data_IF_599921752682
#
_entry.id   IF_599921752682
#
_cell.length_a   1.000
_cell.length_b   1.000
_cell.length_c   1.000
_cell.angle_alpha   90.00
_cell.angle_beta   90.00
_cell.angle_gamma   90.00
#
_symmetry.space_group_name_H-M   'P 1'
#
loop_
_entity.id
_entity.type
_entity.pdbx_description
1 polymer ?
2 polymer ?
3 branched ?
4 non-polymer ?
5 non-polymer ?
6 non-polymer ?
7 non-polymer ?
8 non-polymer ?
9 water ?
#
# COMPACT_ATOMS: atom_id res chain seq x y z
C UNK A 1 -33.02 5.46 0.89
N UNK A 2 -32.76 4.75 -0.28
CA UNK A 2 -32.62 5.16 -1.81
C UNK A 2 -31.53 6.17 -2.28
N UNK A 3 -30.28 5.70 -2.20
CA UNK A 3 -29.09 6.53 -2.20
C UNK A 3 -28.27 6.67 -3.47
N UNK A 4 -28.20 5.57 -4.22
CA UNK A 4 -27.63 5.60 -5.51
C UNK A 4 -28.54 4.89 -6.47
N UNK A 5 -27.91 4.05 -7.30
CA UNK A 5 -28.52 3.37 -8.39
C UNK A 5 -27.75 2.07 -8.56
N UNK A 6 -28.43 0.95 -8.49
CA UNK A 6 -27.79 -0.33 -8.68
C UNK A 6 -28.06 -0.81 -10.07
N UNK A 7 -27.14 -1.68 -10.48
CA UNK A 7 -27.21 -2.47 -11.68
C UNK A 7 -26.47 -3.75 -11.34
N UNK A 8 -26.31 -4.66 -12.33
CA UNK A 8 -25.66 -5.90 -12.09
C UNK A 8 -24.27 -5.80 -11.49
N UNK A 9 -23.36 -5.07 -12.12
CA UNK A 9 -22.01 -5.12 -11.56
C UNK A 9 -21.51 -3.86 -10.99
N UNK A 10 -22.39 -3.06 -10.42
CA UNK A 10 -22.00 -1.73 -10.02
C UNK A 10 -22.94 -1.07 -9.05
N UNK A 11 -22.47 0.04 -8.50
CA UNK A 11 -23.27 0.86 -7.64
C UNK A 11 -22.85 2.31 -7.86
N UNK A 12 -23.70 3.06 -8.52
CA UNK A 12 -23.41 4.48 -8.75
C UNK A 12 -23.91 5.34 -7.58
N UNK A 13 -23.05 6.12 -6.95
CA UNK A 13 -23.43 6.98 -5.81
C UNK A 13 -24.23 8.22 -6.18
N UNK A 14 -25.30 8.02 -6.94
CA UNK A 14 -26.16 9.14 -7.33
C UNK A 14 -27.56 8.61 -7.56
N UNK A 15 -28.57 9.33 -7.07
CA UNK A 15 -29.96 8.90 -7.21
C UNK A 15 -30.37 9.04 -8.66
N UNK A 16 -31.08 8.01 -9.17
CA UNK A 16 -31.62 8.05 -10.55
C UNK A 16 -33.05 8.56 -10.62
N UNK A 17 -33.45 9.46 -9.71
CA UNK A 17 -34.78 10.04 -9.79
C UNK A 17 -35.00 10.98 -10.95
N UNK A 18 -33.93 11.52 -11.52
CA UNK A 18 -34.05 12.38 -12.69
C UNK A 18 -33.76 11.65 -13.95
N UNK A 19 -33.43 10.36 -13.83
CA UNK A 19 -33.36 9.45 -15.00
C UNK A 19 -32.05 9.49 -15.74
N UNK A 20 -31.06 10.06 -15.12
CA UNK A 20 -29.79 10.48 -15.76
C UNK A 20 -28.63 9.43 -15.58
N UNK A 21 -28.64 8.72 -14.46
CA UNK A 21 -27.63 7.73 -14.18
C UNK A 21 -27.48 6.67 -15.28
N UNK A 22 -26.24 6.39 -15.64
CA UNK A 22 -25.87 5.40 -16.65
C UNK A 22 -24.86 4.46 -16.07
N UNK A 23 -24.79 3.26 -16.65
CA UNK A 23 -23.80 2.24 -16.29
C UNK A 23 -22.44 2.93 -16.36
N UNK A 24 -21.63 2.82 -15.29
CA UNK A 24 -20.28 3.37 -15.38
C UNK A 24 -19.35 2.52 -16.28
N UNK A 25 -19.79 1.34 -16.76
CA UNK A 25 -19.13 0.69 -17.88
C UNK A 25 -19.56 1.18 -19.28
N UNK A 26 -20.59 2.03 -19.42
CA UNK A 26 -21.12 2.43 -20.76
C UNK A 26 -21.08 3.93 -21.09
N UNK A 27 -20.98 4.82 -20.11
CA UNK A 27 -21.16 6.23 -20.40
C UNK A 27 -20.64 7.15 -19.29
N UNK A 28 -20.28 8.38 -19.68
CA UNK A 28 -19.62 9.26 -18.73
C UNK A 28 -20.46 9.61 -17.52
N UNK A 29 -19.85 9.51 -16.35
CA UNK A 29 -20.51 9.86 -15.12
C UNK A 29 -20.47 11.36 -14.78
N UNK A 30 -20.63 12.26 -15.76
CA UNK A 30 -20.43 13.70 -15.51
C UNK A 30 -21.52 14.35 -14.62
N UNK A 31 -22.48 13.56 -14.18
CA UNK A 31 -23.46 13.98 -13.14
C UNK A 31 -22.99 13.69 -11.68
N UNK A 32 -22.02 12.80 -11.49
CA UNK A 32 -21.34 12.58 -10.19
C UNK A 32 -20.35 13.66 -9.85
N UNK A 33 -19.80 14.31 -10.87
CA UNK A 33 -18.71 15.26 -10.72
C UNK A 33 -18.45 15.89 -12.05
N UNK A 34 -18.06 17.15 -12.00
CA UNK A 34 -17.83 17.95 -13.14
C UNK A 34 -16.74 17.32 -14.00
N UNK A 35 -16.73 17.62 -15.31
CA UNK A 35 -15.57 17.13 -16.05
C UNK A 35 -14.24 17.68 -15.57
N UNK A 36 -14.17 18.87 -15.04
CA UNK A 36 -12.83 19.30 -14.65
C UNK A 36 -12.29 18.49 -13.52
N UNK A 37 -13.16 17.99 -12.67
CA UNK A 37 -12.73 17.14 -11.58
C UNK A 37 -12.29 15.75 -12.08
N UNK A 38 -12.86 15.26 -13.17
CA UNK A 38 -12.28 14.07 -13.77
C UNK A 38 -10.86 14.32 -14.23
N UNK A 39 -10.64 15.55 -14.71
CA UNK A 39 -9.35 15.94 -15.24
C UNK A 39 -8.26 16.03 -14.17
N UNK A 40 -8.65 16.56 -13.01
CA UNK A 40 -7.83 16.56 -11.81
C UNK A 40 -7.58 15.14 -11.30
N UNK A 41 -8.57 14.27 -11.43
CA UNK A 41 -8.31 12.91 -11.05
C UNK A 41 -7.19 12.42 -11.95
N UNK A 42 -7.30 12.74 -13.24
CA UNK A 42 -6.28 12.33 -14.20
C UNK A 42 -4.93 12.99 -13.92
N UNK A 43 -4.96 14.25 -13.49
CA UNK A 43 -3.76 14.95 -13.15
C UNK A 43 -3.05 14.26 -11.98
N UNK A 44 -3.82 13.82 -11.00
CA UNK A 44 -3.23 13.13 -9.87
C UNK A 44 -2.61 11.75 -10.27
N UNK A 45 -3.25 11.01 -11.15
CA UNK A 45 -2.65 9.75 -11.57
C UNK A 45 -1.36 10.02 -12.36
N UNK A 46 -1.38 11.12 -13.10
CA UNK A 46 -0.20 11.55 -13.84
C UNK A 46 0.96 11.88 -12.89
N UNK A 47 0.71 12.67 -11.85
CA UNK A 47 1.70 12.89 -10.79
C UNK A 47 2.22 11.57 -10.16
N UNK A 48 1.33 10.73 -9.66
CA UNK A 48 1.76 9.42 -9.13
C UNK A 48 2.57 8.57 -10.09
N UNK A 49 2.42 8.72 -11.40
CA UNK A 49 3.22 7.91 -12.33
C UNK A 49 4.58 8.54 -12.54
N UNK A 50 4.53 9.82 -12.81
CA UNK A 50 5.71 10.64 -12.96
C UNK A 50 6.65 10.55 -11.78
N UNK A 51 6.15 10.47 -10.54
CA UNK A 51 7.01 10.23 -9.38
C UNK A 51 7.19 8.72 -9.09
N UNK A 52 6.12 7.96 -9.05
CA UNK A 52 6.20 6.58 -8.59
C UNK A 52 6.98 5.64 -9.48
N UNK A 53 6.97 5.86 -10.78
CA UNK A 53 7.62 4.91 -11.68
C UNK A 53 9.11 5.10 -11.57
N UNK A 54 9.60 6.34 -11.73
CA UNK A 54 11.05 6.47 -11.51
C UNK A 54 11.58 5.95 -10.16
N UNK A 55 11.03 6.43 -9.05
CA UNK A 55 11.48 6.02 -7.72
C UNK A 55 11.57 4.53 -7.60
N UNK A 56 10.50 3.85 -7.97
CA UNK A 56 10.42 2.42 -7.78
C UNK A 56 11.21 1.67 -8.83
N UNK A 57 11.23 2.16 -10.05
CA UNK A 57 12.07 1.56 -11.09
C UNK A 57 13.56 1.69 -10.75
N UNK A 58 13.98 2.90 -10.38
CA UNK A 58 15.35 3.14 -9.94
C UNK A 58 15.79 2.13 -8.87
N UNK A 59 14.96 1.96 -7.85
CA UNK A 59 15.24 1.00 -6.81
C UNK A 59 15.65 -0.40 -7.30
N UNK A 60 14.96 -0.90 -8.31
CA UNK A 60 15.32 -2.16 -8.95
C UNK A 60 16.61 -2.01 -9.74
N UNK A 61 16.70 -0.98 -10.56
CA UNK A 61 17.85 -0.78 -11.45
C UNK A 61 19.18 -0.68 -10.65
N UNK A 62 19.16 0.21 -9.68
CA UNK A 62 20.28 0.35 -8.77
C UNK A 62 20.64 -0.98 -8.12
N UNK A 63 19.68 -1.81 -7.75
CA UNK A 63 20.02 -3.12 -7.19
C UNK A 63 20.79 -3.99 -8.18
N UNK A 64 20.47 -3.88 -9.46
CA UNK A 64 21.19 -4.64 -10.48
C UNK A 64 22.65 -4.18 -10.61
N UNK A 65 22.92 -2.89 -10.42
CA UNK A 65 24.23 -2.27 -10.56
C UNK A 65 25.12 -2.25 -9.33
N UNK A 66 24.58 -2.49 -8.13
CA UNK A 66 25.37 -2.39 -6.89
C UNK A 66 25.33 -3.68 -6.14
N UNK A 67 26.44 -4.45 -6.18
CA UNK A 67 26.49 -5.77 -5.50
C UNK A 67 26.08 -5.63 -4.04
N UNK A 68 26.56 -4.59 -3.39
CA UNK A 68 26.35 -4.45 -1.96
C UNK A 68 24.84 -4.40 -1.56
N UNK A 69 23.95 -4.00 -2.47
CA UNK A 69 22.53 -3.93 -2.17
C UNK A 69 21.85 -5.27 -2.24
N UNK A 70 22.43 -6.25 -2.92
CA UNK A 70 21.78 -7.54 -3.05
C UNK A 70 21.89 -8.45 -1.84
N UNK A 71 21.71 -7.94 -0.63
CA UNK A 71 21.66 -8.85 0.56
C UNK A 71 20.25 -9.46 0.82
N UNK A 72 20.12 -10.45 1.73
CA UNK A 72 18.76 -10.94 2.03
C UNK A 72 17.81 -9.97 2.74
N UNK A 73 18.30 -9.21 3.71
CA UNK A 73 17.48 -8.16 4.35
C UNK A 73 16.90 -7.12 3.41
N UNK A 74 17.48 -7.01 2.22
CA UNK A 74 16.93 -6.15 1.22
C UNK A 74 15.88 -6.74 0.29
N UNK A 75 15.70 -8.05 0.26
CA UNK A 75 14.77 -8.64 -0.71
C UNK A 75 13.34 -8.08 -0.52
N UNK A 76 12.90 -7.97 0.72
CA UNK A 76 11.57 -7.44 0.98
C UNK A 76 11.42 -5.98 0.52
N UNK A 77 12.51 -5.19 0.55
CA UNK A 77 12.47 -3.83 -0.01
C UNK A 77 12.31 -3.82 -1.53
N UNK A 78 12.86 -4.79 -2.20
CA UNK A 78 12.70 -4.86 -3.64
C UNK A 78 11.27 -5.28 -3.96
N UNK A 79 10.79 -6.25 -3.16
CA UNK A 79 9.44 -6.74 -3.23
C UNK A 79 8.50 -5.57 -3.10
N UNK A 80 8.77 -4.63 -2.20
CA UNK A 80 7.97 -3.40 -2.07
C UNK A 80 7.87 -2.58 -3.33
N UNK A 81 9.00 -2.43 -3.98
CA UNK A 81 9.09 -1.58 -5.17
C UNK A 81 8.38 -2.21 -6.33
N UNK A 82 8.47 -3.54 -6.42
CA UNK A 82 7.73 -4.31 -7.43
C UNK A 82 6.22 -4.13 -7.24
N UNK A 83 5.80 -4.12 -5.98
CA UNK A 83 4.39 -3.95 -5.61
C UNK A 83 3.95 -2.55 -5.97
N UNK A 84 4.74 -1.56 -5.58
CA UNK A 84 4.46 -0.21 -6.03
C UNK A 84 4.29 -0.15 -7.55
N UNK A 85 5.02 -0.96 -8.30
CA UNK A 85 4.92 -0.94 -9.75
C UNK A 85 3.67 -1.67 -10.29
N UNK A 86 3.28 -2.76 -9.65
CA UNK A 86 1.92 -3.28 -9.90
C UNK A 86 0.87 -2.15 -9.73
N UNK A 87 0.95 -1.32 -8.69
CA UNK A 87 0.01 -0.19 -8.54
C UNK A 87 0.13 0.87 -9.64
N UNK A 88 1.33 1.07 -10.16
CA UNK A 88 1.57 2.12 -11.13
C UNK A 88 0.98 1.74 -12.49
N UNK A 89 1.21 0.50 -12.90
CA UNK A 89 0.88 0.05 -14.25
C UNK A 89 -0.49 -0.59 -14.26
N UNK A 90 -0.78 -1.44 -13.29
CA UNK A 90 -2.14 -1.97 -13.11
C UNK A 90 -3.20 -0.92 -12.75
N UNK A 91 -2.91 -0.06 -11.78
CA UNK A 91 -3.89 0.94 -11.35
C UNK A 91 -3.81 2.27 -12.09
N UNK A 92 -2.79 3.02 -11.75
CA UNK A 92 -2.69 4.45 -12.04
C UNK A 92 -2.83 4.74 -13.55
N UNK A 93 -2.18 3.95 -14.41
CA UNK A 93 -2.22 4.21 -15.85
C UNK A 93 -3.61 3.95 -16.39
N UNK A 94 -4.18 2.80 -16.05
CA UNK A 94 -5.58 2.51 -16.34
C UNK A 94 -6.51 3.63 -15.93
N UNK A 95 -6.33 4.11 -14.71
CA UNK A 95 -7.23 5.15 -14.20
C UNK A 95 -7.09 6.49 -14.89
N UNK A 96 -5.88 6.80 -15.31
CA UNK A 96 -5.63 8.02 -16.06
C UNK A 96 -6.47 7.98 -17.34
N UNK A 97 -6.47 6.79 -17.93
CA UNK A 97 -7.10 6.58 -19.17
C UNK A 97 -8.63 6.74 -19.02
N UNK A 98 -9.19 6.00 -18.07
CA UNK A 98 -10.61 5.95 -17.86
C UNK A 98 -11.11 7.29 -17.33
N UNK A 99 -10.40 7.91 -16.37
CA UNK A 99 -10.77 9.28 -15.91
C UNK A 99 -11.07 10.27 -17.07
N UNK A 100 -10.27 10.17 -18.10
CA UNK A 100 -10.37 11.06 -19.23
C UNK A 100 -11.49 10.75 -20.22
N UNK A 101 -12.06 9.54 -20.13
CA UNK A 101 -13.37 9.23 -20.70
C UNK A 101 -14.55 9.56 -19.77
N UNK A 102 -14.31 9.91 -18.53
CA UNK A 102 -15.41 10.05 -17.57
C UNK A 102 -16.02 8.74 -17.07
N UNK A 103 -15.48 7.58 -17.45
CA UNK A 103 -16.05 6.31 -16.94
C UNK A 103 -15.17 5.09 -17.23
N UNK A 104 -15.57 3.94 -16.73
CA UNK A 104 -14.73 2.76 -16.78
C UNK A 104 -14.88 2.05 -18.11
N UNK A 105 -14.30 2.66 -19.14
CA UNK A 105 -14.40 2.12 -20.51
C UNK A 105 -14.04 0.66 -20.73
N UNK A 106 -13.28 0.02 -19.86
CA UNK A 106 -12.89 -1.38 -20.11
C UNK A 106 -13.92 -2.38 -19.66
N UNK A 107 -15.00 -1.89 -19.08
CA UNK A 107 -16.08 -2.78 -18.75
C UNK A 107 -15.71 -3.71 -17.63
N UNK A 108 -16.62 -4.60 -17.26
CA UNK A 108 -16.55 -5.47 -16.06
C UNK A 108 -15.32 -6.38 -15.94
N UNK A 109 -14.94 -7.02 -17.04
CA UNK A 109 -13.69 -7.80 -17.11
C UNK A 109 -12.48 -6.94 -16.75
N UNK A 110 -12.40 -5.78 -17.38
CA UNK A 110 -11.34 -4.83 -17.06
C UNK A 110 -11.39 -4.42 -15.61
N UNK A 111 -12.60 -4.22 -15.11
CA UNK A 111 -12.81 -3.84 -13.75
C UNK A 111 -12.24 -4.90 -12.83
N UNK A 112 -12.40 -6.18 -13.15
CA UNK A 112 -11.73 -7.24 -12.35
C UNK A 112 -10.22 -7.21 -12.43
N UNK A 113 -9.69 -7.13 -13.64
CA UNK A 113 -8.26 -6.96 -13.84
C UNK A 113 -7.67 -5.77 -13.10
N UNK A 114 -8.13 -4.56 -13.42
CA UNK A 114 -7.56 -3.36 -12.81
C UNK A 114 -7.73 -3.40 -11.30
N UNK A 115 -8.84 -3.92 -10.80
CA UNK A 115 -9.03 -4.15 -9.36
C UNK A 115 -8.09 -5.20 -8.78
N UNK A 116 -7.90 -6.30 -9.47
CA UNK A 116 -7.05 -7.37 -8.92
C UNK A 116 -5.59 -6.91 -8.83
N UNK A 117 -5.10 -6.29 -9.89
CA UNK A 117 -3.68 -5.90 -9.94
C UNK A 117 -3.39 -4.71 -9.03
N UNK A 118 -4.32 -3.77 -8.97
CA UNK A 118 -4.17 -2.67 -8.04
C UNK A 118 -4.21 -3.12 -6.56
N UNK A 119 -5.01 -4.13 -6.28
CA UNK A 119 -5.24 -4.57 -4.93
C UNK A 119 -4.08 -5.47 -4.54
N UNK A 120 -3.67 -6.34 -5.46
CA UNK A 120 -2.51 -7.18 -5.21
C UNK A 120 -1.31 -6.31 -4.84
N UNK A 121 -1.03 -5.30 -5.66
CA UNK A 121 0.15 -4.44 -5.42
C UNK A 121 0.12 -3.78 -4.06
N UNK A 122 -1.02 -3.18 -3.75
CA UNK A 122 -1.17 -2.47 -2.49
C UNK A 122 -1.03 -3.37 -1.30
N UNK A 123 -1.37 -4.64 -1.48
CA UNK A 123 -1.33 -5.64 -0.42
C UNK A 123 0.02 -6.25 -0.25
N UNK A 124 0.68 -6.52 -1.35
CA UNK A 124 2.06 -6.96 -1.27
C UNK A 124 2.86 -5.86 -0.58
N UNK A 125 2.63 -4.59 -0.95
CA UNK A 125 3.35 -3.49 -0.29
C UNK A 125 3.03 -3.56 1.17
N UNK A 126 1.73 -3.58 1.52
CA UNK A 126 1.26 -3.65 2.92
C UNK A 126 1.98 -4.73 3.75
N UNK A 127 1.90 -5.98 3.29
CA UNK A 127 2.53 -7.10 3.96
C UNK A 127 4.06 -7.01 3.92
N UNK A 128 4.62 -6.47 2.84
CA UNK A 128 6.05 -6.21 2.85
C UNK A 128 6.43 -5.30 4.03
N UNK A 129 5.67 -4.25 4.31
CA UNK A 129 5.97 -3.44 5.49
C UNK A 129 5.83 -4.22 6.79
N UNK A 130 4.96 -5.22 6.82
CA UNK A 130 4.85 -6.06 8.01
C UNK A 130 6.09 -6.95 8.14
N UNK A 131 6.35 -7.75 7.10
CA UNK A 131 7.47 -8.72 7.06
C UNK A 131 8.79 -8.02 7.41
N UNK A 132 8.99 -6.83 6.88
CA UNK A 132 10.14 -6.01 7.24
C UNK A 132 10.25 -5.84 8.73
N UNK A 133 9.22 -5.37 9.38
CA UNK A 133 9.29 -5.17 10.83
C UNK A 133 9.58 -6.47 11.60
N UNK A 134 8.95 -7.57 11.22
CA UNK A 134 9.26 -8.88 11.81
C UNK A 134 10.77 -9.15 11.67
N UNK A 135 11.27 -9.16 10.43
CA UNK A 135 12.70 -9.40 10.16
C UNK A 135 13.64 -8.50 10.99
N UNK A 136 13.34 -7.23 11.11
CA UNK A 136 14.13 -6.32 11.96
C UNK A 136 14.12 -6.66 13.43
N UNK A 137 12.95 -6.94 13.93
CA UNK A 137 12.76 -7.40 15.29
C UNK A 137 13.56 -8.67 15.55
N UNK A 138 13.40 -9.66 14.69
CA UNK A 138 14.17 -10.90 14.77
C UNK A 138 15.68 -10.61 14.80
N UNK A 139 16.14 -9.73 13.94
CA UNK A 139 17.57 -9.48 13.79
C UNK A 139 18.16 -8.64 14.93
N UNK A 140 17.39 -7.74 15.51
CA UNK A 140 17.92 -6.74 16.43
C UNK A 140 17.56 -7.09 17.86
N UNK A 141 16.29 -7.36 18.16
CA UNK A 141 15.88 -7.86 19.47
C UNK A 141 16.34 -9.33 19.74
N UNK A 142 16.75 -10.05 18.69
CA UNK A 142 17.26 -11.43 18.77
C UNK A 142 16.38 -12.22 19.70
N UNK A 143 15.12 -12.36 19.35
CA UNK A 143 14.22 -13.09 20.22
C UNK A 143 14.48 -14.61 20.21
N UNK A 144 15.41 -15.09 19.39
CA UNK A 144 15.76 -16.48 19.31
C UNK A 144 17.27 -16.55 19.28
N UNK A 145 17.87 -17.29 20.19
CA UNK A 145 19.33 -17.41 20.20
C UNK A 145 19.77 -18.36 19.09
N UNK A 146 21.03 -18.19 18.66
CA UNK A 146 21.64 -18.97 17.58
C UNK A 146 20.87 -18.92 16.27
N UNK A 147 20.09 -17.87 16.02
CA UNK A 147 19.37 -17.76 14.77
C UNK A 147 20.10 -16.77 13.92
N UNK A 148 20.34 -17.09 12.63
CA UNK A 148 20.96 -16.17 11.64
C UNK A 148 20.05 -16.01 10.46
N UNK A 149 19.66 -14.76 10.20
CA UNK A 149 18.79 -14.45 9.09
C UNK A 149 19.53 -14.61 7.77
N UNK A 150 18.98 -15.46 6.89
CA UNK A 150 19.63 -15.85 5.63
C UNK A 150 18.68 -15.89 4.45
N UNK A 151 19.25 -15.99 3.25
CA UNK A 151 18.52 -15.98 1.96
C UNK A 151 17.21 -16.79 1.98
N UNK A 152 17.31 -18.11 2.17
CA UNK A 152 16.16 -19.02 2.40
C UNK A 152 15.02 -18.40 3.28
N UNK A 153 15.33 -17.63 4.33
CA UNK A 153 14.27 -16.95 5.12
C UNK A 153 13.70 -15.76 4.36
N UNK A 154 14.57 -14.88 3.90
CA UNK A 154 14.13 -13.74 3.10
C UNK A 154 13.14 -14.15 2.00
N UNK A 155 13.36 -15.32 1.41
CA UNK A 155 12.50 -15.86 0.37
C UNK A 155 11.11 -16.22 0.96
N UNK A 156 11.07 -16.94 2.07
CA UNK A 156 9.80 -17.18 2.68
C UNK A 156 9.08 -15.88 2.98
N UNK A 157 9.81 -14.88 3.47
CA UNK A 157 9.25 -13.56 3.80
C UNK A 157 8.50 -12.96 2.63
N UNK A 158 9.17 -12.97 1.48
CA UNK A 158 8.59 -12.48 0.24
C UNK A 158 7.36 -13.28 -0.11
N UNK A 159 7.49 -14.61 -0.13
CA UNK A 159 6.39 -15.49 -0.56
C UNK A 159 5.15 -15.37 0.32
N UNK A 160 5.40 -15.16 1.58
CA UNK A 160 4.34 -14.93 2.51
C UNK A 160 3.60 -13.62 2.14
N UNK A 161 4.28 -12.60 1.63
CA UNK A 161 3.55 -11.38 1.22
C UNK A 161 2.63 -11.69 0.03
N UNK A 162 3.09 -12.52 -0.89
CA UNK A 162 2.32 -12.89 -2.08
C UNK A 162 1.13 -13.79 -1.75
N UNK A 163 1.33 -14.69 -0.80
CA UNK A 163 0.24 -15.52 -0.30
C UNK A 163 -0.80 -14.62 0.36
N UNK A 164 -0.45 -13.86 1.37
CA UNK A 164 -1.43 -12.98 1.98
C UNK A 164 -2.14 -12.02 1.01
N UNK A 165 -1.43 -11.52 -0.01
CA UNK A 165 -2.03 -10.54 -0.92
C UNK A 165 -3.01 -11.24 -1.84
N UNK A 166 -2.68 -12.42 -2.34
CA UNK A 166 -3.67 -13.29 -3.01
C UNK A 166 -4.89 -13.64 -2.10
N UNK A 167 -4.66 -13.88 -0.83
CA UNK A 167 -5.75 -14.11 0.11
C UNK A 167 -6.74 -12.95 0.23
N UNK A 168 -6.38 -11.79 -0.29
CA UNK A 168 -7.26 -10.65 -0.28
C UNK A 168 -7.82 -10.39 -1.69
N UNK A 169 -6.95 -10.37 -2.69
CA UNK A 169 -7.35 -10.05 -4.07
C UNK A 169 -8.08 -11.15 -4.86
N UNK A 170 -7.72 -12.42 -4.64
CA UNK A 170 -8.36 -13.56 -5.35
C UNK A 170 -9.85 -13.82 -5.01
N UNK A 171 -10.21 -13.87 -3.73
CA UNK A 171 -11.60 -14.18 -3.41
C UNK A 171 -12.69 -13.37 -4.17
N UNK A 172 -12.56 -12.03 -4.32
CA UNK A 172 -13.56 -11.27 -5.08
C UNK A 172 -13.60 -11.59 -6.56
N UNK A 173 -12.59 -12.26 -7.07
CA UNK A 173 -12.70 -12.87 -8.37
C UNK A 173 -13.53 -14.14 -8.36
N UNK A 174 -13.95 -14.65 -7.22
CA UNK A 174 -14.66 -15.94 -7.20
C UNK A 174 -15.81 -16.02 -6.18
N UNK A 175 -16.37 -14.88 -5.74
CA UNK A 175 -17.63 -14.87 -5.05
C UNK A 175 -17.64 -14.31 -3.67
N UNK A 176 -16.45 -14.15 -3.09
CA UNK A 176 -16.39 -13.56 -1.77
C UNK A 176 -15.93 -12.10 -1.94
N UNK A 177 -16.85 -11.21 -1.59
CA UNK A 177 -16.91 -9.85 -2.09
C UNK A 177 -16.85 -9.78 -3.62
N UNK A 178 -16.53 -8.60 -4.18
CA UNK A 178 -16.41 -8.45 -5.65
C UNK A 178 -15.71 -7.13 -5.98
N UNK A 179 -15.23 -7.03 -7.21
CA UNK A 179 -14.67 -5.78 -7.72
C UNK A 179 -15.78 -5.00 -8.40
N UNK A 180 -15.90 -3.72 -8.15
CA UNK A 180 -16.84 -2.87 -8.89
C UNK A 180 -16.21 -1.50 -8.94
N UNK A 181 -16.67 -0.61 -9.82
CA UNK A 181 -16.15 0.74 -9.78
C UNK A 181 -16.45 1.48 -8.48
N UNK A 182 -15.48 2.20 -7.96
CA UNK A 182 -15.72 2.98 -6.73
C UNK A 182 -15.69 4.46 -7.08
N UNK A 183 -16.19 5.27 -6.16
CA UNK A 183 -16.10 6.72 -6.22
C UNK A 183 -16.64 7.35 -7.46
N UNK A 184 -15.74 7.92 -8.26
CA UNK A 184 -16.08 8.52 -9.53
C UNK A 184 -16.21 7.49 -10.63
N UNK A 185 -16.05 6.23 -10.28
CA UNK A 185 -16.37 5.10 -11.16
C UNK A 185 -15.34 4.89 -12.24
N UNK A 186 -14.19 5.54 -12.09
CA UNK A 186 -13.09 5.44 -13.04
C UNK A 186 -12.08 4.44 -12.60
N UNK A 187 -12.23 3.92 -11.38
CA UNK A 187 -11.43 2.81 -10.93
C UNK A 187 -12.25 1.82 -10.13
N UNK A 188 -11.65 0.64 -10.00
CA UNK A 188 -12.27 -0.50 -9.42
C UNK A 188 -11.51 -1.04 -8.21
N UNK A 189 -12.27 -1.33 -7.17
CA UNK A 189 -11.78 -2.06 -6.01
C UNK A 189 -12.81 -2.95 -5.32
N UNK A 190 -12.43 -3.49 -4.20
CA UNK A 190 -13.28 -4.35 -3.38
C UNK A 190 -14.53 -3.62 -2.95
N UNK A 191 -15.66 -4.35 -3.02
CA UNK A 191 -16.94 -3.88 -2.54
C UNK A 191 -17.02 -4.11 -1.04
N UNK A 192 -16.82 -3.01 -0.34
CA UNK A 192 -16.78 -3.06 1.09
C UNK A 192 -17.82 -2.13 1.65
N UNK A 193 -18.71 -1.63 0.81
CA UNK A 193 -19.65 -0.59 1.24
C UNK A 193 -21.14 -0.93 0.94
N UNK A 194 -21.37 -1.70 -0.11
CA UNK A 194 -22.66 -2.30 -0.46
C UNK A 194 -22.82 -3.65 0.24
N UNK A 195 -23.97 -3.85 0.93
CA UNK A 195 -24.26 -5.21 1.44
C UNK A 195 -24.80 -5.98 0.29
N UNK A 196 -24.12 -7.05 -0.08
CA UNK A 196 -24.45 -7.74 -1.31
C UNK A 196 -24.36 -9.22 -0.95
N UNK A 197 -25.49 -9.70 -0.41
CA UNK A 197 -25.67 -11.04 0.17
C UNK A 197 -25.19 -12.16 -0.77
N UNK A 198 -25.30 -11.99 -2.09
CA UNK A 198 -24.97 -13.08 -3.01
C UNK A 198 -23.48 -13.33 -3.02
N UNK A 199 -22.67 -12.34 -2.59
CA UNK A 199 -21.20 -12.47 -2.43
C UNK A 199 -20.65 -12.32 -0.99
N UNK A 200 -21.52 -12.05 -0.02
CA UNK A 200 -21.16 -12.03 1.38
C UNK A 200 -20.15 -11.02 1.72
N UNK A 201 -20.37 -9.82 1.21
CA UNK A 201 -19.54 -8.68 1.52
C UNK A 201 -19.35 -8.48 3.03
N UNK A 202 -20.45 -8.58 3.77
CA UNK A 202 -20.51 -8.47 5.24
C UNK A 202 -19.26 -9.03 5.92
N UNK A 203 -19.03 -10.31 5.65
CA UNK A 203 -18.02 -11.11 6.32
C UNK A 203 -16.63 -10.89 5.73
N UNK A 204 -16.55 -10.61 4.44
CA UNK A 204 -15.27 -10.28 3.81
C UNK A 204 -14.66 -9.05 4.46
N UNK A 205 -15.49 -8.04 4.68
CA UNK A 205 -15.03 -6.75 5.18
C UNK A 205 -14.51 -6.92 6.62
N UNK A 206 -15.11 -7.89 7.33
CA UNK A 206 -14.64 -8.25 8.67
C UNK A 206 -13.31 -8.98 8.55
N UNK A 207 -13.25 -9.93 7.63
CA UNK A 207 -12.02 -10.66 7.42
C UNK A 207 -10.90 -9.72 7.07
N UNK A 208 -11.12 -8.86 6.08
CA UNK A 208 -10.22 -7.74 5.76
C UNK A 208 -9.84 -6.90 6.94
N UNK A 209 -10.83 -6.41 7.68
CA UNK A 209 -10.54 -5.53 8.81
C UNK A 209 -9.67 -6.19 9.84
N UNK A 210 -9.94 -7.45 10.13
CA UNK A 210 -9.21 -8.18 11.16
C UNK A 210 -7.87 -8.59 10.60
N UNK A 211 -7.89 -9.49 9.62
CA UNK A 211 -6.67 -10.11 9.08
C UNK A 211 -5.72 -9.17 8.36
N UNK A 212 -6.24 -8.16 7.64
CA UNK A 212 -5.42 -7.30 6.79
C UNK A 212 -5.23 -5.84 7.24
N UNK A 213 -5.83 -5.47 8.37
CA UNK A 213 -5.47 -4.20 9.05
C UNK A 213 -5.03 -4.45 10.52
N UNK A 214 -5.87 -5.11 11.34
CA UNK A 214 -5.58 -5.29 12.78
C UNK A 214 -4.30 -6.13 13.03
N UNK A 215 -4.23 -7.32 12.43
CA UNK A 215 -3.04 -8.15 12.57
C UNK A 215 -1.83 -7.27 12.14
N UNK A 216 -1.79 -6.78 10.86
CA UNK A 216 -0.67 -5.90 10.49
C UNK A 216 -0.36 -4.82 11.49
N UNK A 217 -1.37 -4.15 11.99
CA UNK A 217 -1.15 -3.06 12.92
C UNK A 217 -0.51 -3.51 14.21
N UNK A 218 -0.96 -4.65 14.73
CA UNK A 218 -0.42 -5.21 15.96
C UNK A 218 1.03 -5.71 15.75
N UNK A 219 1.23 -6.53 14.72
CA UNK A 219 2.59 -6.98 14.39
C UNK A 219 3.60 -5.84 14.20
N UNK A 220 3.28 -4.86 13.36
CA UNK A 220 4.12 -3.63 13.27
C UNK A 220 4.37 -2.93 14.62
N UNK A 221 3.35 -2.75 15.44
CA UNK A 221 3.53 -2.00 16.72
C UNK A 221 4.38 -2.78 17.72
N UNK A 222 4.16 -4.09 17.78
CA UNK A 222 4.90 -4.92 18.71
C UNK A 222 6.36 -4.96 18.24
N UNK A 223 6.64 -5.59 17.11
CA UNK A 223 7.98 -5.58 16.54
C UNK A 223 8.77 -4.27 16.70
N UNK A 224 8.18 -3.14 16.36
CA UNK A 224 8.94 -1.88 16.43
C UNK A 224 8.97 -1.31 17.82
N UNK A 225 7.92 -1.52 18.61
CA UNK A 225 7.95 -1.22 20.04
C UNK A 225 9.15 -1.88 20.75
N UNK A 226 9.37 -3.16 20.46
CA UNK A 226 10.52 -3.89 20.97
C UNK A 226 11.87 -3.35 20.50
N UNK A 227 11.94 -3.14 19.21
CA UNK A 227 13.10 -2.58 18.56
C UNK A 227 13.45 -1.31 19.30
N UNK A 228 12.47 -0.44 19.54
CA UNK A 228 12.77 0.85 20.17
C UNK A 228 13.16 0.58 21.60
N UNK A 229 12.54 -0.42 22.20
CA UNK A 229 12.94 -0.81 23.56
C UNK A 229 14.40 -1.31 23.61
N UNK A 230 14.69 -2.44 22.98
CA UNK A 230 16.07 -2.88 22.80
C UNK A 230 17.12 -1.76 22.60
N UNK A 231 16.89 -0.83 21.71
CA UNK A 231 17.91 0.14 21.35
C UNK A 231 18.03 1.23 22.43
N UNK A 232 16.92 1.60 23.05
CA UNK A 232 16.94 2.56 24.14
C UNK A 232 17.72 2.01 25.38
N UNK A 233 17.48 0.72 25.68
CA UNK A 233 18.19 -0.13 26.64
C UNK A 233 19.71 -0.12 26.45
N UNK A 234 20.18 -0.69 25.34
CA UNK A 234 21.56 -0.57 24.88
C UNK A 234 22.22 0.79 25.08
N UNK A 235 21.55 1.85 24.64
CA UNK A 235 22.15 3.17 24.70
C UNK A 235 22.27 3.64 26.15
N UNK A 236 21.24 3.39 26.97
CA UNK A 236 21.27 3.71 28.43
C UNK A 236 22.39 3.00 29.18
N UNK A 237 22.65 1.77 28.74
CA UNK A 237 23.66 0.87 29.25
C UNK A 237 25.08 1.08 28.61
N UNK A 238 25.20 2.14 27.82
CA UNK A 238 26.36 2.43 27.07
C UNK A 238 26.43 3.92 26.73
N UNK A 239 26.19 4.76 27.74
CA UNK A 239 26.12 6.19 27.49
C UNK A 239 27.47 6.79 27.16
N UNK A 240 28.53 6.01 27.33
CA UNK A 240 29.86 6.44 26.93
C UNK A 240 30.06 6.43 25.41
N UNK A 241 29.10 5.90 24.63
CA UNK A 241 29.23 5.85 23.15
C UNK A 241 28.33 6.86 22.51
N UNK A 242 28.88 8.00 22.04
CA UNK A 242 28.05 9.10 21.45
C UNK A 242 27.34 8.58 20.19
N UNK A 243 28.04 7.72 19.45
CA UNK A 243 27.45 6.96 18.35
C UNK A 243 26.22 6.25 18.74
N UNK A 244 26.31 5.44 19.78
CA UNK A 244 25.18 4.58 20.17
C UNK A 244 23.99 5.47 20.59
N UNK A 245 24.27 6.68 21.08
CA UNK A 245 23.24 7.60 21.47
C UNK A 245 22.56 8.14 20.22
N UNK A 246 23.37 8.53 19.24
CA UNK A 246 22.91 8.93 17.92
C UNK A 246 22.01 7.84 17.30
N UNK A 247 22.52 6.62 17.22
CA UNK A 247 21.75 5.46 16.70
C UNK A 247 20.36 5.34 17.30
N UNK A 248 20.28 5.50 18.59
CA UNK A 248 19.03 5.36 19.33
C UNK A 248 17.99 6.40 18.91
N UNK A 249 18.45 7.64 18.81
CA UNK A 249 17.64 8.73 18.32
C UNK A 249 17.15 8.48 16.88
N UNK A 250 18.08 8.11 15.98
CA UNK A 250 17.74 7.95 14.55
C UNK A 250 16.72 6.83 14.44
N UNK A 251 16.91 5.73 15.16
CA UNK A 251 16.03 4.56 15.04
C UNK A 251 14.63 4.93 15.49
N UNK A 252 14.58 5.69 16.55
CA UNK A 252 13.33 6.06 17.14
C UNK A 252 12.54 7.01 16.24
N UNK A 253 13.19 8.03 15.67
CA UNK A 253 12.56 8.93 14.69
C UNK A 253 12.03 8.11 13.53
N UNK A 254 12.87 7.26 12.91
CA UNK A 254 12.37 6.37 11.86
C UNK A 254 11.19 5.47 12.20
N UNK A 255 11.13 4.98 13.41
CA UNK A 255 9.99 4.16 13.76
C UNK A 255 8.71 5.04 13.77
N UNK A 256 8.81 6.24 14.29
CA UNK A 256 7.66 7.11 14.37
C UNK A 256 7.17 7.45 12.97
N UNK A 257 8.11 7.69 12.08
CA UNK A 257 7.79 7.90 10.69
C UNK A 257 7.11 6.68 10.10
N UNK A 258 7.71 5.49 10.22
CA UNK A 258 7.11 4.29 9.63
C UNK A 258 5.72 3.99 10.16
N UNK A 259 5.53 4.19 11.44
CA UNK A 259 4.26 3.89 12.08
C UNK A 259 3.23 4.92 11.61
N UNK A 260 3.53 6.22 11.69
CA UNK A 260 2.62 7.24 11.18
C UNK A 260 2.33 7.08 9.68
N UNK A 261 3.34 6.74 8.92
CA UNK A 261 3.18 6.43 7.50
C UNK A 261 2.21 5.29 7.20
N UNK A 262 2.35 4.20 7.94
CA UNK A 262 1.45 3.06 7.79
C UNK A 262 -0.01 3.46 8.05
N UNK A 263 -0.21 4.29 9.08
CA UNK A 263 -1.53 4.75 9.46
C UNK A 263 -2.06 5.64 8.38
N UNK A 264 -1.27 6.62 7.97
CA UNK A 264 -1.80 7.51 6.94
C UNK A 264 -2.29 6.69 5.71
N UNK A 265 -1.51 5.71 5.33
CA UNK A 265 -1.88 4.89 4.21
C UNK A 265 -3.15 4.07 4.40
N UNK A 266 -3.35 3.41 5.54
CA UNK A 266 -4.47 2.42 5.63
C UNK A 266 -5.57 2.78 6.62
N UNK A 267 -5.31 3.71 7.53
CA UNK A 267 -6.33 4.10 8.52
C UNK A 267 -7.64 4.63 7.89
N UNK A 268 -7.54 5.50 6.84
CA UNK A 268 -8.73 6.00 6.21
C UNK A 268 -9.60 4.91 5.60
N UNK A 269 -9.04 4.02 4.81
CA UNK A 269 -9.81 2.88 4.31
C UNK A 269 -10.45 2.10 5.47
N UNK A 270 -9.72 1.88 6.57
CA UNK A 270 -10.26 1.10 7.67
C UNK A 270 -11.31 1.93 8.42
N UNK A 271 -11.05 3.23 8.58
CA UNK A 271 -11.95 4.16 9.22
C UNK A 271 -13.27 4.25 8.49
N UNK A 272 -13.19 4.52 7.20
CA UNK A 272 -14.36 4.53 6.31
C UNK A 272 -15.11 3.15 6.29
N UNK A 273 -14.44 2.05 5.99
CA UNK A 273 -15.12 0.71 6.02
C UNK A 273 -15.98 0.51 7.25
N UNK A 274 -15.41 0.93 8.37
CA UNK A 274 -15.99 0.77 9.68
C UNK A 274 -17.17 1.73 9.92
N UNK A 275 -16.97 3.01 9.63
CA UNK A 275 -18.05 3.98 9.78
C UNK A 275 -19.26 3.53 8.99
N UNK A 276 -19.06 3.21 7.71
CA UNK A 276 -20.09 2.64 6.77
C UNK A 276 -20.74 1.37 7.28
N UNK A 277 -19.94 0.44 7.77
CA UNK A 277 -20.46 -0.82 8.29
C UNK A 277 -21.42 -0.57 9.50
N UNK A 278 -21.16 0.49 10.25
CA UNK A 278 -21.89 0.81 11.45
C UNK A 278 -22.77 2.06 11.29
N UNK A 279 -23.10 2.41 10.06
CA UNK A 279 -23.97 3.58 9.73
C UNK A 279 -24.60 3.23 8.40
N UNK A 280 -25.06 1.97 8.31
CA UNK A 280 -25.45 1.34 7.04
C UNK A 280 -26.50 2.20 6.35
N UNK A 281 -27.39 2.84 7.12
CA UNK A 281 -28.32 3.78 6.54
C UNK A 281 -27.76 5.18 6.30
N UNK A 282 -26.71 5.32 5.50
CA UNK A 282 -26.16 6.64 5.26
C UNK A 282 -25.49 6.69 3.89
N UNK A 283 -25.35 7.93 3.41
CA UNK A 283 -25.07 8.18 2.02
C UNK A 283 -23.78 8.80 1.81
N UNK A 284 -22.95 8.02 1.12
CA UNK A 284 -21.56 8.31 0.89
C UNK A 284 -21.33 8.58 -0.58
N UNK A 285 -21.08 9.84 -0.90
CA UNK A 285 -20.86 10.22 -2.29
C UNK A 285 -19.55 9.81 -2.91
N UNK A 286 -19.39 10.15 -4.19
CA UNK A 286 -18.25 9.70 -4.96
C UNK A 286 -16.87 10.25 -4.50
N UNK A 287 -16.82 11.55 -4.17
CA UNK A 287 -15.56 12.21 -3.77
C UNK A 287 -15.15 11.67 -2.35
N UNK A 288 -16.03 11.64 -1.38
CA UNK A 288 -15.74 10.93 -0.12
C UNK A 288 -15.23 9.45 -0.26
N UNK A 289 -15.60 8.73 -1.31
CA UNK A 289 -15.09 7.34 -1.48
C UNK A 289 -13.73 7.32 -2.16
N UNK A 290 -13.38 8.46 -2.73
CA UNK A 290 -12.08 8.70 -3.30
C UNK A 290 -10.95 8.99 -2.24
N UNK A 291 -11.30 9.53 -1.07
CA UNK A 291 -10.32 9.96 -0.06
C UNK A 291 -9.47 8.76 0.43
N UNK A 292 -10.13 7.71 0.94
CA UNK A 292 -9.34 6.50 1.26
C UNK A 292 -8.29 6.09 0.19
N UNK A 293 -8.69 6.14 -1.08
CA UNK A 293 -7.84 5.74 -2.21
C UNK A 293 -6.69 6.70 -2.47
N UNK A 294 -6.91 8.00 -2.31
CA UNK A 294 -5.88 8.98 -2.54
C UNK A 294 -4.72 8.67 -1.51
N UNK A 295 -5.09 8.41 -0.26
CA UNK A 295 -4.10 8.08 0.76
C UNK A 295 -3.34 6.81 0.43
N UNK A 296 -4.04 5.71 0.17
CA UNK A 296 -3.32 4.46 -0.15
C UNK A 296 -2.42 4.52 -1.39
N UNK A 297 -2.95 5.07 -2.47
CA UNK A 297 -2.23 5.10 -3.73
C UNK A 297 -1.02 6.02 -3.64
N UNK A 298 -1.13 7.09 -2.85
CA UNK A 298 0.02 7.99 -2.79
C UNK A 298 1.24 7.31 -2.14
N UNK A 299 1.01 6.25 -1.37
CA UNK A 299 2.09 5.50 -0.75
C UNK A 299 3.03 4.91 -1.74
N UNK A 300 2.59 4.62 -2.96
CA UNK A 300 3.54 4.19 -4.03
C UNK A 300 4.64 5.21 -4.32
N UNK A 301 4.45 6.47 -3.89
CA UNK A 301 5.52 7.44 -3.82
C UNK A 301 6.18 7.50 -2.43
N UNK A 302 5.42 7.76 -1.38
CA UNK A 302 6.03 8.07 -0.06
C UNK A 302 6.66 6.87 0.63
N UNK A 303 6.10 5.66 0.47
CA UNK A 303 6.75 4.50 1.05
C UNK A 303 8.19 4.36 0.55
N UNK A 304 8.44 4.33 -0.75
CA UNK A 304 9.87 4.23 -1.14
C UNK A 304 10.75 5.45 -0.81
N UNK A 305 10.19 6.62 -0.63
CA UNK A 305 10.97 7.70 -0.03
C UNK A 305 11.45 7.27 1.37
N UNK A 306 10.52 6.84 2.21
CA UNK A 306 10.81 6.44 3.60
C UNK A 306 11.71 5.20 3.71
N UNK A 307 11.33 4.13 3.01
CA UNK A 307 12.00 2.83 3.09
C UNK A 307 13.25 2.63 2.24
N UNK A 308 13.37 3.40 1.15
CA UNK A 308 14.45 3.22 0.16
C UNK A 308 15.31 4.47 0.13
N UNK A 309 14.72 5.60 -0.23
CA UNK A 309 15.53 6.79 -0.29
C UNK A 309 16.09 7.24 1.04
N UNK A 310 15.46 6.93 2.16
CA UNK A 310 16.01 7.36 3.46
C UNK A 310 16.92 6.27 4.02
N UNK A 311 17.19 5.21 3.28
CA UNK A 311 18.15 4.16 3.69
C UNK A 311 19.50 4.55 3.10
N UNK A 312 20.52 4.78 3.97
CA UNK A 312 21.84 5.33 3.54
C UNK A 312 22.44 4.56 2.34
N UNK A 313 22.36 3.21 2.33
CA UNK A 313 22.97 2.42 1.24
C UNK A 313 22.35 2.69 -0.10
N UNK A 314 21.02 2.44 -0.19
CA UNK A 314 20.27 2.73 -1.41
C UNK A 314 20.52 4.17 -1.89
N UNK A 315 20.38 5.13 -0.99
CA UNK A 315 20.61 6.51 -1.33
C UNK A 315 21.94 6.79 -2.02
N UNK A 316 23.03 6.22 -1.52
CA UNK A 316 24.34 6.46 -2.11
C UNK A 316 24.46 5.79 -3.43
N UNK A 317 24.09 4.52 -3.48
CA UNK A 317 23.98 3.88 -4.78
C UNK A 317 23.15 4.65 -5.81
N UNK A 318 22.00 5.20 -5.40
CA UNK A 318 21.17 5.99 -6.33
C UNK A 318 21.87 7.22 -6.82
N UNK A 319 22.51 7.93 -5.92
CA UNK A 319 23.21 9.15 -6.29
C UNK A 319 24.39 8.89 -7.22
N UNK A 320 25.09 7.82 -6.93
CA UNK A 320 26.14 7.32 -7.81
C UNK A 320 25.54 7.01 -9.18
N UNK A 321 24.55 6.13 -9.25
CA UNK A 321 23.95 5.74 -10.51
C UNK A 321 23.35 6.92 -11.24
N UNK A 322 22.76 7.84 -10.51
CA UNK A 322 22.26 9.09 -11.11
C UNK A 322 23.34 10.08 -11.52
N UNK A 323 24.54 10.01 -10.94
CA UNK A 323 25.68 10.80 -11.44
C UNK A 323 26.67 10.05 -12.33
N UNK A 324 26.10 9.20 -13.19
CA UNK A 324 26.77 8.67 -14.39
C UNK A 324 27.84 7.62 -14.06
N UNK A 325 28.09 7.39 -12.77
CA UNK A 325 29.16 6.54 -12.25
C UNK A 325 29.95 7.04 -11.05
N UNK A 326 29.78 8.33 -10.68
CA UNK A 326 30.68 9.10 -9.84
C UNK A 326 29.99 9.63 -8.59
N UNK A 327 30.76 10.11 -7.60
CA UNK A 327 30.28 10.57 -6.26
C UNK A 327 30.06 9.41 -5.31
N UNK B 1 25.68 -3.90 18.73
CA UNK B 1 24.29 -3.99 18.16
C UNK B 1 24.05 -3.00 17.02
N UNK B 2 24.92 -2.01 16.84
CA UNK B 2 24.95 -1.13 15.66
C UNK B 2 25.17 -1.87 14.32
N UNK B 3 25.85 -3.02 14.36
CA UNK B 3 26.09 -3.82 13.17
C UNK B 3 24.76 -4.22 12.59
N UNK B 4 23.89 -4.68 13.48
CA UNK B 4 22.56 -5.11 13.07
C UNK B 4 21.61 -3.96 12.65
N UNK B 5 21.76 -2.79 13.26
CA UNK B 5 21.09 -1.58 12.78
C UNK B 5 21.56 -1.19 11.38
N UNK B 6 22.86 -1.31 11.10
CA UNK B 6 23.36 -0.97 9.78
C UNK B 6 22.76 -1.96 8.80
N UNK B 7 22.90 -3.26 9.08
CA UNK B 7 22.33 -4.35 8.22
C UNK B 7 20.85 -4.15 7.79
N UNK B 8 20.07 -3.69 8.74
CA UNK B 8 18.64 -3.63 8.66
C UNK B 8 18.18 -2.27 8.03
N UNK B 9 19.13 -1.38 7.75
CA UNK B 9 18.84 -0.17 7.00
C UNK B 9 18.38 0.95 7.88
N UNK B 10 18.45 0.77 9.20
CA UNK B 10 17.99 1.76 10.20
C UNK B 10 19.06 2.68 10.77
N UNK B 11 20.35 2.38 10.55
CA UNK B 11 21.45 3.29 10.93
C UNK B 11 22.64 3.29 9.96
X LIG C 1 -31.77 5.64 -14.80
X LIG C 1 -31.43 4.23 -15.27
X LIG C 1 -31.59 4.11 -16.76
X LIG C 1 -32.97 4.60 -17.16
X LIG C 1 -33.33 5.93 -16.54
X LIG C 1 -34.80 6.26 -16.70
X LIG C 1 -29.63 2.69 -14.47
X LIG C 1 -28.20 2.68 -14.09
X LIG C 1 -30.07 3.90 -14.84
X LIG C 1 -31.41 2.73 -17.20
X LIG C 1 -32.97 4.80 -18.58
X LIG C 1 -33.10 5.95 -15.15
X LIG C 1 -35.54 5.17 -16.16
X LIG C 1 -30.27 1.65 -14.45
X LIG C 2 -33.92 3.99 -19.34
X LIG C 2 -34.02 4.77 -20.63
X LIG C 2 -35.06 4.11 -21.44
X LIG C 2 -34.78 2.59 -21.58
X LIG C 2 -34.68 1.88 -20.23
X LIG C 2 -34.37 0.37 -20.39
X LIG C 2 -33.41 7.12 -20.27
X LIG C 2 -33.85 8.50 -19.90
X LIG C 2 -34.36 6.16 -20.34
X LIG C 2 -35.08 4.87 -22.66
X LIG C 2 -35.79 2.03 -22.46
X LIG C 2 -33.66 2.55 -19.55
X LIG C 2 -34.14 -0.59 -19.30
X LIG C 2 -32.21 6.86 -20.49
X LIG C 3 -35.71 2.13 -23.92
X LIG C 3 -36.37 0.84 -24.35
X LIG C 3 -36.37 0.58 -25.84
X LIG C 3 -36.20 1.86 -26.71
X LIG C 3 -36.17 3.28 -26.05
X LIG C 3 -37.04 4.30 -26.84
X LIG C 3 -37.74 0.98 -23.96
X LIG C 3 -37.63 -0.09 -26.11
X LIG C 3 -34.95 1.69 -27.42
X LIG C 3 -36.45 3.17 -24.62
X LIG C 3 -36.75 5.72 -26.62
X LIG C 4 -37.54 -1.52 -25.90
X LIG C 4 -38.62 -2.31 -26.63
X LIG C 4 -40.00 -1.90 -26.13
X LIG C 4 -40.18 -2.30 -24.66
X LIG C 4 -38.97 -1.83 -23.84
X LIG C 4 -38.90 -2.56 -22.48
X LIG C 4 -38.38 -3.67 -26.30
X LIG C 4 -41.01 -2.49 -26.91
X LIG C 4 -41.36 -1.66 -24.15
X LIG C 4 -37.69 -1.94 -24.54
X LIG C 4 -38.00 -1.89 -21.56
X LIG D 1 -8.54 -2.62 4.91
X LIG D 1 -9.48 -2.04 5.98
X LIG D 1 -10.82 -2.77 5.96
X LIG D 1 -11.52 -2.59 4.63
X LIG D 1 -10.62 -2.86 3.44
X LIG D 1 -9.27 -2.78 3.55
X LIG D 1 -8.46 -3.02 2.32
X LIG D 1 -8.52 -2.16 1.29
X LIG D 1 -7.62 -2.26 0.11
X LIG D 1 -7.95 -1.44 -0.90
X LIG D 1 -7.11 -1.21 -2.06
X LIG D 1 -7.49 -0.25 -2.88
X LIG D 1 -6.57 0.25 -3.90
X LIG D 1 -7.11 1.15 -4.75
X LIG D 1 -6.31 1.79 -5.81
X LIG D 1 -7.96 -3.96 5.38
X LIG D 1 -7.35 -1.66 4.77
X LIG D 1 -11.28 -3.03 2.09
X LIG D 1 -6.39 -3.16 0.10
X LIG D 1 -5.09 -0.01 -3.73
X LIG E 1 -15.77 -3.82 10.28
X LIG E 1 -15.64 -4.99 9.85
X LIG E 1 -15.47 -2.87 9.47
X LIG E 1 -16.26 -3.69 11.74
X LIG F 1 22.90 -16.71 2.57
X LIG F 1 22.53 -17.58 3.41
X LIG F 1 22.92 -15.50 2.90
X LIG F 1 23.31 -17.14 1.17
X LIG G 1 10.28 9.12 23.11
X LIG G 1 9.79 7.79 23.32
X LIG G 1 11.50 9.27 24.01
X LIG G 1 11.23 8.91 25.37
X LIG G 1 11.94 10.71 23.80
X LIG G 1 12.83 11.15 24.82
X LIG G 1 12.53 10.74 22.38
X LIG G 1 13.31 11.90 22.11
X LIG G 1 11.32 10.66 21.43
X LIG G 1 10.66 9.41 21.73
X LIG G 1 11.65 10.84 19.93
X LIG G 1 12.96 10.40 19.55
X LIG G 1 8.67 7.38 22.51
X LIG G 1 9.02 6.09 21.78
X LIG G 1 8.22 5.89 20.50
X LIG G 1 8.01 4.42 20.29
X LIG G 1 7.27 4.16 18.99
X LIG G 1 6.22 3.05 19.12
X LIG G 1 6.47 1.90 18.17
X LIG G 1 5.20 1.14 17.92
X LIG H 1 24.15 13.19 -9.65
X LIG H 1 24.22 12.49 -8.65
X LIG H 1 22.98 14.06 -10.13
X LIG H 1 21.87 14.35 -9.11
X LIG H 1 20.54 14.82 -9.74
X LIG H 1 19.62 13.72 -10.26
X LIG H 1 18.24 14.26 -10.64
X LIG H 1 17.26 14.38 -9.44
X LIG H 1 15.80 14.52 -9.92
X LIG H 1 14.92 15.36 -8.99
X LIG H 1 13.41 15.50 -9.37
X LIG H 1 12.69 16.65 -8.62
X LIG H 1 12.16 16.23 -7.23
X LIG H 1 12.24 17.28 -6.10
X LIG H 1 10.87 17.49 -5.40
X LIG H 1 10.90 18.27 -4.08
X LIG H 1 9.56 18.94 -3.87
X LIG I 1 25.00 11.30 -15.74
X LIG I 1 24.85 10.42 -16.58
X LIG I 1 23.81 12.20 -15.40
X LIG I 1 24.11 13.51 -14.67
X LIG I 1 22.90 14.40 -14.95
X LIG I 1 22.74 15.63 -14.04
X LIG I 1 21.33 15.89 -13.52
X LIG I 1 20.62 17.08 -14.17
X LIG I 1 19.43 17.54 -13.31
X LIG I 1 18.09 17.44 -14.04
X LIG I 1 16.90 17.33 -13.08
X LIG I 1 15.61 16.89 -13.78
X LIG I 1 14.27 17.41 -13.19
X LIG I 1 13.12 16.99 -14.15
X LIG I 1 11.73 17.67 -14.06
X LIG I 1 10.69 16.85 -14.83
X LIG I 1 9.26 17.36 -14.69
X LIG J 1 -13.12 10.70 -25.45
X LIG J 1 -11.97 9.82 -25.45
X LIG J 1 -13.45 11.04 -26.91
X LIG J 1 -12.98 12.39 -27.17
X LIG J 1 -14.95 10.85 -27.27
X LIG J 1 -15.04 9.85 -28.28
X LIG J 1 -15.91 10.33 -26.21
X LIG J 1 -17.19 10.87 -26.58
X LIG J 1 -15.47 10.66 -24.78
X LIG J 1 -14.18 10.05 -24.72
X LIG J 1 -16.36 10.15 -23.60
X LIG J 1 -16.29 11.04 -22.46
X LIG J 1 -11.03 10.04 -24.39
X LIG J 1 -9.63 9.67 -24.87
X LIG J 1 -8.58 9.54 -23.74
X LIG J 1 -7.15 9.45 -24.28
X LIG J 1 -6.16 8.94 -23.22
X LIG J 1 -4.72 9.49 -23.31
X LIG J 1 -3.74 8.74 -22.39
X LIG J 1 -2.70 9.66 -21.75
X LIG K 1 -19.32 13.65 -2.46
X LIG K 1 -20.75 13.66 -2.05
X LIG K 1 -18.76 12.35 -1.99
X LIG K 1 -19.18 13.85 -3.94
X LIG K 1 -18.61 14.76 -1.79
#
# INVERSE_FOLDING_TARGET
XMCGTEGPNFYVPFSNKTGVVRSPFEAPQYYLAEPWQFSMLAAYMFLLIMLGFPINFLTLYVTVQHKKLRTPLNYILLNLAVADLFMVFGGFTTILYTSLHGYFVFGPTGCNLEGFFATLGGEIALWSLVVLAIERYVVVCKPMSNFRFGENHAIMGVAFTWVMALACAAPPLVGWSRYIPEGMQCSCGIDYYTPHEETNNESFVIYMFVVHFIIPLIVIFFCYGQLVFTVKEAAAQQQESATTQKAEKEVTRMVIIMVIAFLICWLPYAGVAFYIFTHQGSCFGPIFMTIPAFFAKTSAVYNPVIYIMMNKQFRNCMVTTLCCGKNPLGDDEASTTVSKTETSQVAPA
ILENLKDVGLF
NAG C1 C2 C3 C4 C5 C6 C7 C8 N2 O3 O4 O5 O6 O7
NAG C1 C2 C3 C4 C5 C6 C7 C8 N2 O3 O4 O5 O6 O7
BMA C1 C2 C3 C4 C5 C6 O2 O3 O4 O5 O6
MAN C1 C2 C3 C4 C5 C6 O2 O3 O4 O5 O6
RET C1 C2 C3 C4 C5 C6 C7 C8 C9 C10 C11 C12 C13 C14 C15 C16 C17 C18 C19 C20
ACT C O OXT CH3
ACT C O OXT CH3
BOG C1 O1 C2 O2 C3 O3 C4 O4 C5 O5 C6 O6 C1' C2' C3' C4' C5' C6' C7' C8'
PLM C1 O2 C2 C3 C4 C5 C6 C7 C8 C9 CA CB CC CD CE CF CG
PLM C1 O2 C2 C3 C4 C5 C6 C7 C8 C9 CA CB CC CD CE CF CG
BOG C1 O1 C2 O2 C3 O3 C4 O4 C5 O5 C6 O6 C1' C2' C3' C4' C5' C6' C7' C8'
SO4 S O1 O2 O3 O4
#
